data_IF_386870901810
#
_entry.id   IF_386870901810
#
_cell.length_a   1.000
_cell.length_b   1.000
_cell.length_c   1.000
_cell.angle_alpha   90.00
_cell.angle_beta   90.00
_cell.angle_gamma   90.00
#
_symmetry.space_group_name_H-M   'P 1'
#
loop_
_entity.id
_entity.type
_entity.pdbx_description
1 polymer ?
#
# COMPACT_ATOMS: atom_id res chain seq x y z
N UNK A 1 3.72 -15.85 27.62
CA UNK A 1 4.71 -15.47 27.32
C UNK A 1 4.32 -13.81 27.57
N UNK A 2 4.76 -13.21 28.26
CA UNK A 2 4.00 -11.60 28.20
C UNK A 2 4.92 -10.55 26.90
N UNK A 3 4.39 -10.40 25.93
CA UNK A 3 4.66 -9.50 25.04
C UNK A 3 4.69 -8.35 24.76
N UNK A 4 5.48 -7.70 24.86
CA UNK A 4 5.72 -6.08 25.27
C UNK A 4 6.23 -5.33 24.39
N UNK A 5 6.66 -4.01 24.43
CA UNK A 5 6.99 -3.14 23.12
C UNK A 5 8.61 -3.64 23.28
N UNK A 6 9.59 -3.83 24.53
CA UNK A 6 10.89 -4.19 24.55
C UNK A 6 11.02 -5.30 23.96
N UNK A 7 10.12 -6.38 24.31
CA UNK A 7 10.44 -7.88 23.47
C UNK A 7 10.65 -7.91 22.12
N UNK A 8 9.08 -7.55 21.62
CA UNK A 8 9.27 -7.40 20.55
C UNK A 8 10.19 -6.46 19.15
N UNK A 9 10.13 -5.29 20.00
CA UNK A 9 11.88 -4.09 19.28
C UNK A 9 13.06 -5.20 19.14
N UNK A 10 13.28 -5.95 20.30
CA UNK A 10 14.45 -6.61 20.30
C UNK A 10 14.64 -7.67 19.81
N UNK A 11 13.35 -8.66 19.43
CA UNK A 11 13.44 -9.76 18.30
C UNK A 11 13.13 -9.08 16.89
N UNK A 12 12.75 -7.93 16.64
CA UNK A 12 12.75 -7.20 15.34
C UNK A 12 14.32 -7.09 15.07
N UNK A 13 15.11 -6.59 16.44
CA UNK A 13 16.37 -6.11 15.53
C UNK A 13 17.36 -7.58 15.34
N UNK A 14 16.72 -8.35 16.03
CA UNK A 14 17.33 -9.75 16.00
C UNK A 14 17.34 -10.79 14.11
N UNK A 15 15.71 -9.90 13.96
CA UNK A 15 15.56 -10.42 12.76
C UNK A 15 15.26 -10.05 11.35
N UNK A 16 14.89 -8.70 11.39
CA UNK A 16 14.83 -7.89 10.51
C UNK A 16 16.07 -6.92 9.94
N UNK A 17 16.52 -6.98 8.79
CA UNK A 17 17.42 -6.42 8.17
C UNK A 17 17.02 -4.82 8.05
N UNK A 18 17.85 -4.13 9.03
CA UNK A 18 17.44 -2.54 9.68
C UNK A 18 17.86 -1.99 8.52
N UNK A 19 16.61 -1.79 7.34
CA UNK A 19 16.30 -0.38 6.05
C UNK A 19 16.18 0.50 6.81
N UNK A 20 15.13 0.53 8.00
CA UNK A 20 14.76 1.69 8.59
C UNK A 20 15.47 2.15 9.69
N UNK A 21 15.01 2.99 10.58
CA UNK A 21 15.59 3.36 12.15
C UNK A 21 13.79 3.57 12.50
N UNK A 22 13.84 2.11 13.25
CA UNK A 22 12.41 2.28 13.72
C UNK A 22 12.01 2.52 15.18
N UNK A 23 11.43 3.02 15.78
CA UNK A 23 10.94 3.57 16.92
C UNK A 23 10.92 2.76 17.78
N UNK A 24 11.11 2.37 19.64
CA UNK A 24 10.69 1.51 20.17
C UNK A 24 9.57 1.22 20.52
N UNK A 25 8.87 0.97 19.97
CA UNK A 25 7.18 0.39 19.39
C UNK A 25 6.82 -0.17 18.97
N UNK A 26 5.76 -0.97 19.78
CA UNK A 26 4.67 -2.29 19.24
C UNK A 26 3.51 -1.74 19.16
N UNK A 27 3.31 -1.53 18.19
CA UNK A 27 1.35 -1.23 18.21
C UNK A 27 0.85 -2.97 17.80
N UNK A 28 -0.39 -3.13 18.39
CA UNK A 28 -0.58 -4.38 18.82
C UNK A 28 -2.26 -4.22 18.19
N UNK A 29 -2.91 -2.81 18.49
CA UNK A 29 -4.73 -2.74 18.09
C UNK A 29 -4.41 -1.51 17.57
N UNK A 30 -5.26 -1.33 16.90
CA UNK A 30 -5.81 -0.04 16.46
C UNK A 30 -7.47 0.40 16.06
N UNK A 31 -8.16 1.39 15.66
CA UNK A 31 -9.86 1.66 15.57
C UNK A 31 -9.57 2.97 15.58
N UNK A 32 -10.06 3.57 14.25
CA UNK A 32 -10.35 4.56 14.38
C UNK A 32 -9.12 5.64 13.63
N UNK A 33 -8.88 6.88 15.04
CA UNK A 33 -7.46 7.24 15.07
C UNK A 33 -7.22 7.04 15.60
N UNK A 34 -6.91 6.03 16.83
CA UNK A 34 -6.31 5.19 18.08
C UNK A 34 -5.71 3.95 17.71
N UNK A 35 -4.54 4.02 18.20
CA UNK A 35 -3.40 3.22 18.57
C UNK A 35 -3.29 2.56 19.71
N UNK A 36 -2.90 1.07 20.08
CA UNK A 36 -2.49 0.92 21.13
C UNK A 36 -1.31 0.31 21.23
N UNK A 37 0.02 0.25 22.00
CA UNK A 37 0.83 -0.31 22.00
C UNK A 37 0.89 -2.14 22.66
N UNK A 38 1.69 -2.47 22.75
CA UNK A 38 1.83 -4.11 23.43
C UNK A 38 1.94 -3.87 25.42
N UNK A 39 2.14 -2.75 25.70
CA UNK A 39 2.01 -2.25 26.59
C UNK A 39 0.82 -2.10 27.27
N UNK A 40 0.21 -1.43 26.07
CA UNK A 40 -1.57 -1.06 26.54
C UNK A 40 -1.91 0.33 26.73
N UNK A 41 -0.71 0.78 26.13
CA UNK A 41 -0.97 2.54 26.10
C UNK A 41 -1.36 2.87 25.05
N UNK A 42 -2.67 4.12 25.17
CA UNK A 42 -3.12 4.53 24.13
C UNK A 42 -2.43 5.70 23.16
N UNK A 43 -2.66 5.75 21.92
CA UNK A 43 -2.14 6.56 21.46
C UNK A 43 -2.78 7.08 20.03
N UNK A 44 -2.74 8.50 19.57
CA UNK A 44 -3.48 9.26 18.71
C UNK A 44 -2.94 9.09 17.20
N UNK A 45 -3.38 8.08 16.29
CA UNK A 45 -2.76 8.60 15.05
C UNK A 45 -2.74 9.40 14.08
N UNK A 46 -1.90 10.28 14.34
CA UNK A 46 -1.56 11.31 13.35
C UNK A 46 -0.75 11.02 12.06
N UNK A 47 -0.71 9.45 11.82
CA UNK A 47 0.76 9.76 10.50
C UNK A 47 -0.35 8.68 10.03
N UNK A 48 -1.01 7.84 10.17
CA UNK A 48 -2.00 6.96 9.30
C UNK A 48 -1.63 5.75 8.86
N UNK A 49 -0.04 5.24 8.80
CA UNK A 49 0.36 4.57 7.98
C UNK A 49 1.35 5.35 6.57
N UNK A 50 1.23 6.31 7.02
CA UNK A 50 1.80 7.45 5.91
C UNK A 50 0.86 7.38 4.66
N UNK A 51 -0.57 8.16 5.39
CA UNK A 51 -1.77 8.49 4.78
C UNK A 51 -1.91 7.04 3.87
N UNK A 52 -1.97 6.09 4.43
CA UNK A 52 -2.58 4.57 4.11
C UNK A 52 -3.83 4.29 4.68
N UNK A 53 -4.44 4.29 6.29
CA UNK A 53 -5.50 3.82 6.69
C UNK A 53 -6.36 5.78 6.66
N UNK A 54 -6.69 5.77 6.09
CA UNK A 54 -7.40 7.48 5.35
C UNK A 54 -8.93 7.09 5.70
N UNK A 55 -9.40 6.15 6.07
CA UNK A 55 -10.55 5.77 6.65
C UNK A 55 -10.33 5.49 8.29
N UNK A 56 -9.25 5.41 8.87
CA UNK A 56 -9.15 4.55 9.82
C UNK A 56 -8.78 3.24 10.13
N UNK A 57 -8.23 2.80 11.23
CA UNK A 57 -7.79 1.40 11.71
C UNK A 57 -9.35 0.74 11.77
N UNK A 58 -9.51 -0.66 11.12
CA UNK A 58 -10.37 -1.92 11.61
C UNK A 58 -11.46 -0.47 10.83
N UNK A 59 -11.87 -0.25 9.70
CA UNK A 59 -13.09 0.26 9.60
C UNK A 59 -13.98 -0.82 9.38
N UNK A 60 -14.72 -0.84 9.94
CA UNK A 60 -15.67 -1.71 9.74
C UNK A 60 -16.37 -2.12 8.32
N UNK A 61 -16.83 -1.73 7.49
CA UNK A 61 -17.11 -2.27 6.08
C UNK A 61 -15.43 -2.17 5.15
N UNK A 62 -14.72 -1.85 5.30
CA UNK A 62 -13.28 -2.27 4.83
C UNK A 62 -12.47 -3.99 4.96
N UNK A 63 -12.60 -4.28 6.80
CA UNK A 63 -12.60 -5.10 7.42
C UNK A 63 -13.70 -6.48 6.57
N UNK A 64 -14.65 -6.01 6.37
CA UNK A 64 -16.03 -6.96 6.16
C UNK A 64 -16.07 -7.62 4.65
N UNK A 65 -15.43 -6.54 3.90
CA UNK A 65 -14.96 -6.39 2.47
C UNK A 65 -14.00 -7.35 2.14
N UNK A 66 -12.42 -7.27 3.17
CA UNK A 66 -12.10 -8.36 3.07
C UNK A 66 -11.97 -9.14 3.35
N UNK A 67 -12.99 -9.87 4.66
CA UNK A 67 -13.03 -11.19 4.98
C UNK A 67 -14.52 -11.98 4.26
N UNK A 68 -15.40 -10.95 3.21
CA UNK A 68 -15.64 -11.78 2.36
C UNK A 68 -15.28 -12.32 1.40
N UNK A 69 -14.41 -11.31 0.39
CA UNK A 69 -13.45 -11.43 -0.52
C UNK A 69 -12.30 -12.45 -0.44
N UNK A 70 -12.23 -12.76 0.81
CA UNK A 70 -10.82 -13.44 1.05
C UNK A 70 -11.70 -14.99 1.71
N UNK A 71 -12.54 -15.48 2.10
CA UNK A 71 -13.58 -16.98 2.00
C UNK A 71 -13.82 -16.78 0.01
N UNK A 72 -14.14 -16.18 -0.43
CA UNK A 72 -14.51 -16.59 -1.97
C UNK A 72 -13.32 -16.63 -2.75
N UNK A 73 -12.63 -15.73 -2.54
CA UNK A 73 -11.09 -15.80 -4.04
C UNK A 73 -10.28 -14.61 -3.82
N UNK A 74 -8.94 -15.41 -3.28
CA UNK A 74 -7.92 -14.42 -2.80
C UNK A 74 -6.71 -14.15 -3.82
N UNK A 75 -6.78 -15.05 -4.95
CA UNK A 75 -5.82 -14.98 -6.13
C UNK A 75 -5.96 -15.73 -6.91
N UNK A 76 -6.05 -15.51 -8.37
CA UNK A 76 -6.28 -16.01 -10.14
C UNK A 76 -5.11 -15.86 -11.12
N UNK A 77 -4.13 -15.14 -10.73
CA UNK A 77 -3.15 -14.74 -11.57
C UNK A 77 -3.92 -13.49 -12.94
N UNK A 78 -3.19 -12.78 -13.46
CA UNK A 78 -3.66 -11.97 -14.51
C UNK A 78 -3.89 -12.50 -15.85
N UNK A 79 -3.91 -13.38 -15.72
CA UNK A 79 -3.94 -14.51 -17.08
C UNK A 79 -5.81 -14.23 -16.69
N UNK A 80 -6.21 -13.89 -15.52
CA UNK A 80 -8.12 -14.32 -15.64
C UNK A 80 -8.35 -13.17 -15.16
N UNK A 81 -9.72 -12.64 -15.72
CA UNK A 81 -10.51 -11.56 -14.97
C UNK A 81 -10.84 -11.73 -13.66
N UNK A 82 -11.35 -10.94 -12.69
CA UNK A 82 -11.67 -10.97 -11.35
C UNK A 82 -12.82 -9.66 -11.38
N UNK A 83 -13.75 -9.70 -10.39
CA UNK A 83 -15.06 -8.73 -10.21
C UNK A 83 -14.59 -7.47 -9.52
N UNK A 84 -13.86 -8.19 -8.54
CA UNK A 84 -13.12 -6.73 -8.02
C UNK A 84 -12.62 -5.79 -8.60
N UNK A 85 -11.09 -6.76 -9.61
CA UNK A 85 -9.98 -5.91 -10.44
C UNK A 85 -10.82 -4.94 -11.61
N UNK A 86 -12.44 -5.56 -12.15
CA UNK A 86 -13.50 -4.84 -13.01
C UNK A 86 -13.55 -3.67 -11.97
N UNK A 87 -14.49 -4.30 -11.56
CA UNK A 87 -15.00 -2.67 -10.30
C UNK A 87 -14.39 -1.72 -9.53
N UNK A 88 -12.72 -2.23 -9.50
CA UNK A 88 -11.59 -1.19 -9.30
C UNK A 88 -11.62 -0.85 -10.51
N UNK A 89 -11.30 -0.56 -11.44
CA UNK A 89 -11.40 -0.42 -12.88
C UNK A 89 -11.84 -0.01 -13.52
N UNK A 90 -12.96 0.21 -13.35
CA UNK A 90 -13.93 1.00 -14.06
C UNK A 90 -13.97 2.43 -12.85
N UNK A 91 -14.37 2.10 -12.00
CA UNK A 91 -14.03 3.17 -11.13
C UNK A 91 -13.35 4.44 -11.09
N UNK A 92 -12.20 3.60 -11.13
CA UNK A 92 -11.20 4.64 -10.95
C UNK A 92 -10.67 5.63 -12.83
N UNK A 93 -11.58 4.54 -13.93
CA UNK A 93 -11.70 5.23 -14.98
C UNK A 93 -12.88 6.64 -14.94
N UNK A 94 -13.56 5.72 -13.91
CA UNK A 94 -15.10 7.20 -14.41
C UNK A 94 -14.83 8.42 -13.56
N UNK A 95 -13.98 7.83 -12.55
CA UNK A 95 -13.41 9.08 -11.49
C UNK A 95 -12.14 9.93 -12.14
N UNK A 96 -11.31 9.21 -12.90
CA UNK A 96 -10.08 9.95 -13.48
C UNK A 96 -10.40 11.07 -14.92
N UNK A 97 -11.05 10.05 -15.53
CA UNK A 97 -11.71 10.12 -16.99
C UNK A 97 -9.98 10.19 -17.96
N UNK A 98 -9.01 9.02 -17.42
CA UNK A 98 -8.46 8.43 -18.17
C UNK A 98 -8.97 6.73 -18.50
N UNK A 99 -8.38 6.91 -20.30
CA UNK A 99 -8.79 5.53 -20.69
C UNK A 99 -8.87 4.10 -19.62
N UNK A 100 -8.24 3.47 -19.35
CA UNK A 100 -7.39 2.82 -18.52
C UNK A 100 -6.16 2.59 -17.33
N UNK A 101 -6.55 1.31 -16.66
CA UNK A 101 -6.04 1.50 -15.48
C UNK A 101 -4.86 0.22 -15.67
N UNK A 102 -3.51 0.69 -15.11
CA UNK A 102 -2.90 -0.19 -14.51
C UNK A 102 -2.60 -0.55 -13.16
N UNK A 103 -2.85 -1.90 -12.47
CA UNK A 103 -3.09 -2.12 -11.00
C UNK A 103 -1.58 -2.58 -10.73
N UNK A 104 -1.16 -2.07 -9.74
CA UNK A 104 0.52 -2.79 -9.69
C UNK A 104 0.36 -3.26 -7.59
N UNK A 105 1.20 -3.31 -7.18
CA UNK A 105 1.82 -3.95 -5.99
C UNK A 105 2.49 -3.08 -5.26
N UNK A 106 2.83 -1.70 -5.70
CA UNK A 106 3.89 -0.72 -4.95
C UNK A 106 3.36 0.39 -5.98
N UNK A 107 4.25 2.18 -5.05
CA UNK A 107 4.53 3.09 -6.39
C UNK A 107 5.45 2.55 -7.04
N UNK A 108 6.44 2.10 -6.15
CA UNK A 108 7.69 1.91 -6.92
C UNK A 108 7.61 1.34 -8.60
N UNK A 109 6.71 0.14 -8.59
CA UNK A 109 6.38 -0.94 -9.27
C UNK A 109 5.09 0.14 -10.68
N UNK A 110 4.60 1.39 -10.23
CA UNK A 110 3.37 2.10 -10.86
C UNK A 110 4.27 2.82 -11.48
N UNK A 111 5.41 3.69 -11.13
CA UNK A 111 6.50 4.60 -11.61
C UNK A 111 7.10 3.63 -12.51
N UNK A 112 7.97 2.79 -12.47
CA UNK A 112 8.56 1.63 -13.63
C UNK A 112 7.54 1.57 -14.64
N UNK A 113 6.12 0.93 -14.09
CA UNK A 113 5.25 1.19 -15.28
C UNK A 113 5.12 1.99 -16.12
N UNK A 114 4.74 3.45 -15.55
CA UNK A 114 4.72 4.47 -16.39
C UNK A 114 6.05 4.70 -17.43
N UNK A 115 7.10 4.78 -16.82
CA UNK A 115 8.20 5.04 -17.46
C UNK A 115 8.53 3.81 -18.40
N UNK A 116 8.29 2.95 -18.72
CA UNK A 116 8.11 1.99 -19.38
C UNK A 116 7.02 2.20 -20.52
N UNK A 117 5.99 2.80 -20.11
CA UNK A 117 4.76 2.60 -20.97
C UNK A 117 5.33 4.14 -21.57
N UNK A 118 5.73 5.23 -21.21
CA UNK A 118 6.10 6.64 -21.53
C UNK A 118 7.25 6.08 -22.95
N UNK A 119 8.40 5.50 -22.30
CA UNK A 119 9.48 5.07 -23.23
C UNK A 119 8.71 4.30 -24.85
N UNK A 120 8.14 3.36 -24.34
CA UNK A 120 7.88 2.80 -25.60
C UNK A 120 6.82 3.57 -26.75
N UNK A 121 6.06 4.39 -25.94
CA UNK A 121 5.06 5.48 -26.65
C UNK A 121 6.45 6.41 -27.87
N UNK A 122 6.89 7.05 -26.72
CA UNK A 122 7.93 7.59 -27.53
C UNK A 122 8.43 7.20 -28.70
N UNK A 123 9.13 5.96 -28.08
CA UNK A 123 10.24 5.05 -29.13
C UNK A 123 8.65 4.48 -30.82
N UNK A 124 7.53 4.18 -30.17
CA UNK A 124 6.67 4.02 -31.68
C UNK A 124 6.35 5.27 -32.80
N UNK A 125 6.76 6.31 -32.16
CA UNK A 125 6.74 7.61 -32.95
C UNK A 125 7.50 8.35 -32.75
N UNK A 126 9.24 7.74 -32.88
CA UNK A 126 10.19 8.15 -33.63
C UNK A 126 10.81 9.15 -32.85
N UNK A 127 10.09 9.41 -31.33
CA UNK A 127 10.28 10.35 -30.85
C UNK A 127 11.64 10.21 -29.47
N UNK A 128 12.66 11.01 -29.06
CA UNK A 128 13.10 10.82 -28.39
C UNK A 128 12.54 10.01 -26.30
N UNK A 129 13.48 9.22 -25.50
CA UNK A 129 12.97 8.61 -25.06
C UNK A 129 13.23 9.33 -23.30
N UNK A 130 13.70 10.64 -23.05
CA UNK A 130 14.15 11.17 -22.09
C UNK A 130 13.22 11.24 -21.25
N UNK A 131 13.08 10.93 -20.13
CA UNK A 131 12.49 11.36 -18.61
C UNK A 131 12.85 12.51 -17.59
N UNK A 132 12.04 13.33 -17.68
CA UNK A 132 12.22 14.71 -16.26
C UNK A 132 11.88 14.50 -15.55
N UNK A 133 12.76 14.52 -14.02
CA UNK A 133 12.70 14.39 -13.04
C UNK A 133 12.81 15.20 -11.97
N UNK A 134 12.25 15.57 -10.87
CA UNK A 134 12.74 16.37 -9.74
C UNK A 134 14.32 16.27 -8.73
N UNK A 135 14.79 16.77 -8.73
CA UNK A 135 16.10 16.02 -7.98
C UNK A 135 15.59 16.13 -6.58
N UNK A 136 16.28 15.16 -6.17
CA UNK A 136 15.57 13.99 -4.49
C UNK A 136 13.86 13.80 -4.38
N UNK A 137 13.32 13.31 -6.06
CA UNK A 137 12.21 12.51 -5.55
C UNK A 137 11.73 11.54 -5.31
N UNK A 138 11.23 11.00 -4.92
CA UNK A 138 11.15 9.85 -3.75
C UNK A 138 10.94 8.36 -5.01
N UNK A 139 10.51 8.32 -6.28
CA UNK A 139 10.74 7.37 -6.73
C UNK A 139 10.96 7.94 -8.35
#
# INVERSE_FOLDING_TARGET
MHISNEYLYEEDKKNYLPTFKRFPLAFIKGKGSRLWDADGKEYIDMLAGIAVNNLGHCHPKVVKAVQDQAAELMHISNFFVSPPQVAVSKLLVDLTGLKHVFLTNSGAESVEGAIKIARKYAHKRNKGGEIISMKNSFH
#
